data_IF_466294530897
#
_entry.id   IF_466294530897
#
_cell.length_a   1.000
_cell.length_b   1.000
_cell.length_c   1.000
_cell.angle_alpha   90.00
_cell.angle_beta   90.00
_cell.angle_gamma   90.00
#
_symmetry.space_group_name_H-M   'P 1'
#
loop_
_entity.id
_entity.type
_entity.pdbx_description
1 polymer ?
#
# COMPACT_ATOMS: atom_id res chain seq x y z
N UNK A 1 -11.43 18.99 16.33
CA UNK A 1 -12.70 20.46 15.74
C UNK A 1 -12.13 21.54 15.13
N UNK A 2 -12.95 22.06 14.45
CA UNK A 2 -12.78 23.41 13.83
C UNK A 2 -13.67 24.25 14.53
N UNK A 3 -13.55 25.11 15.06
CA UNK A 3 -14.03 26.24 15.29
C UNK A 3 -14.09 27.77 14.94
N UNK A 4 -15.17 28.25 13.89
CA UNK A 4 -14.89 29.23 13.27
C UNK A 4 -15.76 30.48 13.89
N UNK A 5 -15.83 30.61 15.34
CA UNK A 5 -16.25 32.06 15.77
C UNK A 5 -15.99 33.36 15.21
N UNK A 6 -14.54 33.48 15.20
CA UNK A 6 -13.74 34.63 14.78
C UNK A 6 -13.32 34.48 13.57
N UNK A 7 -13.97 34.03 12.63
CA UNK A 7 -13.88 34.40 11.13
C UNK A 7 -15.35 35.34 11.09
N UNK A 8 -14.60 36.22 9.95
CA UNK A 8 -15.75 37.31 9.13
C UNK A 8 -15.85 36.61 7.80
N UNK A 9 -17.06 37.74 6.99
CA UNK A 9 -17.74 37.60 6.29
C UNK A 9 -16.22 37.35 5.15
N UNK A 10 -16.68 36.33 4.16
CA UNK A 10 -16.17 36.11 2.92
C UNK A 10 -14.77 35.16 3.64
N UNK A 11 -14.52 34.73 4.66
CA UNK A 11 -13.65 33.86 5.11
C UNK A 11 -13.78 32.51 5.07
N UNK A 12 -13.06 31.58 4.54
CA UNK A 12 -13.37 30.00 4.41
C UNK A 12 -12.57 29.40 5.22
N UNK A 13 -12.74 28.54 5.83
CA UNK A 13 -11.97 27.77 6.58
C UNK A 13 -11.66 25.83 6.71
N UNK A 14 -10.79 25.15 6.55
CA UNK A 14 -11.19 23.63 6.36
C UNK A 14 -10.19 22.89 6.59
N UNK A 15 -10.93 21.52 6.36
CA UNK A 15 -10.01 20.43 5.49
C UNK A 15 -9.80 20.45 4.04
N UNK A 16 -8.95 20.08 3.70
CA UNK A 16 -8.78 20.14 2.18
C UNK A 16 -7.81 18.95 2.14
N UNK A 17 -8.10 18.19 0.59
CA UNK A 17 -7.18 17.05 0.05
C UNK A 17 -6.73 17.78 -1.07
N UNK A 18 -5.81 18.11 -0.97
CA UNK A 18 -4.40 19.08 -1.45
C UNK A 18 -3.74 18.34 -2.95
N UNK A 19 -4.11 18.58 -4.03
CA UNK A 19 -3.56 18.23 -4.75
C UNK A 19 -4.29 18.84 -6.12
N UNK A 20 -3.71 18.57 -7.37
CA UNK A 20 -4.71 19.63 -8.45
C UNK A 20 -4.73 18.20 -9.75
N UNK A 21 -6.28 18.03 -9.30
CA UNK A 21 -7.44 18.44 -8.73
C UNK A 21 -7.67 18.50 -7.12
N UNK A 22 -7.88 19.35 -6.18
CA UNK A 22 -8.12 19.30 -5.21
C UNK A 22 -9.48 19.01 -5.00
N UNK A 23 -9.56 18.54 -3.31
CA UNK A 23 -11.28 19.21 -3.06
C UNK A 23 -10.94 19.06 -1.59
N UNK A 24 -11.82 19.72 -0.92
CA UNK A 24 -11.82 20.14 0.86
C UNK A 24 -13.57 20.20 0.81
N UNK A 25 -13.26 20.64 2.84
CA UNK A 25 -14.68 20.56 3.48
C UNK A 25 -14.43 21.96 4.75
N UNK A 26 -15.24 22.70 4.57
CA UNK A 26 -15.01 23.52 5.47
C UNK A 26 -15.81 24.86 6.03
N UNK A 27 -15.88 25.03 6.79
CA UNK A 27 -17.08 26.76 7.29
C UNK A 27 -16.77 27.82 6.03
N UNK A 28 -17.71 28.27 5.50
CA UNK A 28 -17.94 29.57 5.26
C UNK A 28 -18.75 30.85 6.03
N UNK A 29 -18.12 31.62 5.93
CA UNK A 29 -18.76 32.86 6.94
C UNK A 29 -19.32 33.65 6.00
N UNK A 30 -20.43 33.50 5.64
CA UNK A 30 -20.87 34.53 5.14
C UNK A 30 -21.64 35.61 5.64
N UNK A 31 -22.24 36.43 5.07
CA UNK A 31 -22.70 37.46 5.47
C UNK A 31 -24.19 37.52 6.56
N UNK A 32 -25.04 36.00 5.56
CA UNK A 32 -25.78 36.11 7.20
C UNK A 32 -25.63 34.91 8.04
N UNK A 33 -24.81 33.81 7.98
CA UNK A 33 -24.45 33.08 8.85
C UNK A 33 -23.08 32.00 7.87
N UNK A 34 -23.42 31.35 8.86
CA UNK A 34 -22.53 29.78 8.23
C UNK A 34 -22.67 28.86 7.48
N UNK A 35 -22.26 28.55 6.84
CA UNK A 35 -22.72 27.37 5.52
C UNK A 35 -21.35 26.58 5.98
N UNK A 36 -21.61 25.44 5.91
CA UNK A 36 -20.64 24.05 5.59
C UNK A 36 -20.97 23.63 4.09
N UNK A 37 -19.51 23.98 3.59
CA UNK A 37 -19.17 23.96 2.29
C UNK A 37 -17.99 22.58 1.61
N UNK A 38 -18.86 21.71 0.55
CA UNK A 38 -17.99 21.00 0.09
C UNK A 38 -17.32 21.52 -1.08
N UNK A 39 -15.90 21.16 -1.39
CA UNK A 39 -16.18 21.26 -2.90
C UNK A 39 -14.95 20.54 -3.75
N UNK A 40 -15.37 20.32 -4.91
CA UNK A 40 -14.16 19.26 -6.18
C UNK A 40 -14.02 19.81 -6.95
N UNK A 41 -12.83 20.36 -7.13
CA UNK A 41 -12.11 20.91 -8.31
C UNK A 41 -12.09 20.17 -9.68
N UNK A 42 -12.23 18.69 -9.41
CA UNK A 42 -12.30 18.00 -10.72
C UNK A 42 -13.82 18.57 -11.52
N UNK A 43 -14.58 18.44 -10.72
CA UNK A 43 -15.93 18.56 -11.28
C UNK A 43 -16.42 20.30 -11.44
N UNK A 44 -15.63 20.86 -10.91
CA UNK A 44 -15.89 22.09 -10.55
C UNK A 44 -17.63 22.57 -9.66
N UNK A 45 -17.67 21.54 -8.77
CA UNK A 45 -18.82 21.63 -8.08
C UNK A 45 -18.92 21.97 -6.40
N UNK A 46 -19.91 23.00 -6.21
CA UNK A 46 -19.74 23.06 -4.62
C UNK A 46 -20.69 22.82 -4.05
N UNK A 47 -21.12 22.28 -2.68
CA UNK A 47 -22.14 21.79 -2.00
C UNK A 47 -22.42 22.45 -0.81
N UNK A 48 -23.55 23.19 -0.70
CA UNK A 48 -23.44 23.87 0.79
C UNK A 48 -24.64 23.71 1.48
N UNK A 49 -24.50 23.26 2.54
CA UNK A 49 -25.46 23.18 4.11
C UNK A 49 -25.46 24.33 4.70
N UNK A 50 -26.36 25.08 5.36
CA UNK A 50 -26.46 26.10 6.40
C UNK A 50 -25.99 25.18 7.57
N UNK A 51 -25.54 26.16 8.26
CA UNK A 51 -24.88 25.24 9.71
C UNK A 51 -25.08 26.50 10.68
N UNK A 52 -25.63 25.70 11.99
CA UNK A 52 -26.46 27.48 12.63
C UNK A 52 -25.09 27.55 13.49
N UNK A 53 -24.17 26.29 14.27
CA UNK A 53 -22.96 26.69 14.44
C UNK A 53 -21.80 26.94 14.11
N UNK A 54 -20.53 28.12 14.89
CA UNK A 54 -19.62 28.26 14.32
C UNK A 54 -18.72 26.93 14.53
N UNK A 55 -19.48 25.49 15.01
CA UNK A 55 -18.19 24.42 15.08
C UNK A 55 -18.91 23.51 14.43
N UNK A 56 -17.55 23.10 14.10
CA UNK A 56 -18.24 21.47 13.77
C UNK A 56 -16.80 20.38 12.81
N UNK A 57 -16.78 19.24 13.27
CA UNK A 57 -15.56 18.19 13.36
C UNK A 57 -15.81 18.68 11.71
N UNK A 58 -14.45 17.68 11.24
CA UNK A 58 -14.49 17.40 10.05
C UNK A 58 -13.33 16.17 9.46
N UNK A 59 -13.64 15.54 8.64
CA UNK A 59 -12.81 14.48 8.57
C UNK A 59 -13.09 13.83 6.54
N UNK A 60 -11.67 13.22 6.28
CA UNK A 60 -11.55 13.20 4.78
C UNK A 60 -11.34 11.40 5.14
N UNK A 61 -12.18 10.45 4.81
CA UNK A 61 -11.65 8.94 4.93
C UNK A 61 -11.36 8.68 3.49
N UNK A 62 -10.14 7.85 3.15
CA UNK A 62 -9.50 7.27 1.80
C UNK A 62 -9.49 6.16 1.84
N UNK A 63 -9.98 5.37 0.52
CA UNK A 63 -9.41 4.60 0.11
C UNK A 63 -8.46 4.50 -1.02
N UNK A 64 -7.26 4.54 -0.43
CA UNK A 64 -5.95 3.99 -1.41
C UNK A 64 -5.74 3.49 -2.57
N UNK A 65 -6.65 2.06 -2.28
CA UNK A 65 -6.58 1.08 -3.23
C UNK A 65 -7.25 1.48 -4.64
N UNK A 66 -8.08 2.20 -4.59
CA UNK A 66 -9.04 2.52 -4.91
C UNK A 66 -9.08 4.28 -5.85
N UNK A 67 -8.35 4.74 -5.01
CA UNK A 67 -7.79 6.08 -5.38
C UNK A 67 -8.89 6.91 -4.92
N UNK A 68 -9.41 6.83 -4.00
CA UNK A 68 -10.64 7.50 -3.62
C UNK A 68 -10.61 8.13 -2.16
N UNK A 69 -11.29 9.31 -1.54
CA UNK A 69 -11.50 9.68 -0.91
C UNK A 69 -13.30 10.26 -0.41
N UNK A 70 -13.80 10.26 0.69
CA UNK A 70 -15.10 10.67 0.93
C UNK A 70 -14.70 12.00 2.19
N UNK A 71 -15.06 12.68 2.00
CA UNK A 71 -15.36 14.42 2.59
C UNK A 71 -16.57 14.21 3.92
N UNK A 72 -16.56 14.13 4.88
CA UNK A 72 -18.00 14.01 5.77
C UNK A 72 -17.23 15.06 7.02
N UNK A 73 -18.56 15.68 7.91
CA UNK A 73 -18.58 16.43 9.17
C UNK A 73 -19.17 16.00 10.19
N UNK A 74 -19.06 16.06 11.03
CA UNK A 74 -20.33 16.08 12.52
C UNK A 74 -20.05 17.43 13.25
N UNK A 75 -21.90 17.70 13.89
CA UNK A 75 -21.93 18.42 14.73
C UNK A 75 -22.05 18.10 16.20
N UNK A 76 -21.96 16.82 16.61
CA UNK A 76 -21.47 16.09 17.71
C UNK A 76 -20.61 15.52 18.40
N UNK A 77 -19.14 15.49 17.20
CA UNK A 77 -18.15 14.80 17.41
C UNK A 77 -18.28 13.31 17.48
N UNK A 78 -19.64 12.51 17.12
CA UNK A 78 -19.38 11.07 17.04
C UNK A 78 -19.94 10.91 16.08
N UNK A 79 -20.97 11.44 15.20
CA UNK A 79 -21.72 10.53 13.90
C UNK A 79 -21.32 11.32 12.88
N UNK A 80 -20.70 10.86 12.11
CA UNK A 80 -20.14 11.50 10.23
C UNK A 80 -21.01 11.34 9.35
N UNK A 81 -20.95 12.26 8.99
CA UNK A 81 -22.13 12.44 7.82
C UNK A 81 -21.08 12.66 6.41
N UNK A 82 -21.19 12.03 4.96
CA UNK A 82 -20.63 12.84 3.69
C UNK A 82 -20.99 13.53 3.17
N UNK A 83 -20.25 14.63 3.28
CA UNK A 83 -20.90 15.62 2.17
C UNK A 83 -20.23 15.87 0.47
N UNK A 84 -21.28 15.66 -0.32
CA UNK A 84 -20.19 15.70 -1.85
C UNK A 84 -20.27 14.17 -2.06
N UNK A 85 -19.90 14.10 -3.35
CA UNK A 85 -19.34 13.40 -3.62
C UNK A 85 -18.34 12.41 -3.25
N UNK A 86 -17.84 11.18 -3.76
CA UNK A 86 -16.71 10.45 -3.71
C UNK A 86 -15.39 11.55 -4.43
N UNK A 87 -14.05 11.76 -4.15
CA UNK A 87 -13.00 12.44 -4.70
C UNK A 87 -11.56 12.03 -4.89
N UNK A 88 -11.45 11.78 -6.66
CA UNK A 88 -10.36 11.12 -6.98
C UNK A 88 -9.01 11.63 -6.54
N UNK A 89 -8.73 10.62 -5.85
CA UNK A 89 -7.51 11.22 -5.73
C UNK A 89 -6.04 11.30 -6.41
N UNK A 90 -5.64 12.35 -7.61
CA UNK A 90 -4.84 12.13 -8.62
C UNK A 90 -3.03 12.41 -7.84
N UNK A 91 -2.41 11.23 -9.46
CA UNK A 91 -1.05 11.50 -8.97
C UNK A 91 -1.38 12.00 -10.39
N UNK A 92 -0.01 13.15 -10.67
CA UNK A 92 0.02 13.59 -11.83
C UNK A 92 1.60 14.39 -11.82
N UNK A 93 1.89 14.65 -12.64
CA UNK A 93 3.44 14.96 -13.03
C UNK A 93 3.61 16.67 -13.54
N UNK A 94 2.43 17.43 -12.80
CA UNK A 94 3.10 18.84 -12.55
C UNK A 94 3.62 19.35 -11.32
N UNK A 95 2.64 18.78 -9.99
CA UNK A 95 3.28 19.35 -8.45
C UNK A 95 4.15 17.63 -8.23
N UNK A 96 4.66 16.61 -8.97
CA UNK A 96 5.19 15.38 -8.10
C UNK A 96 4.86 15.18 -7.04
N UNK A 97 3.58 15.28 -7.00
CA UNK A 97 3.29 15.01 -5.06
C UNK A 97 2.10 13.83 -5.12
N UNK A 98 1.92 13.45 -4.10
CA UNK A 98 0.58 12.91 -3.85
C UNK A 98 -0.13 14.01 -3.47
N UNK A 99 -1.60 13.35 -2.96
CA UNK A 99 -2.43 13.90 -2.06
C UNK A 99 -2.08 14.37 -0.68
N UNK A 100 -1.92 15.32 -0.20
CA UNK A 100 -1.54 15.51 1.11
C UNK A 100 -3.16 16.10 1.83
N UNK A 101 -2.97 16.27 2.92
CA UNK A 101 -4.21 16.67 4.02
C UNK A 101 -3.47 18.09 4.11
N UNK A 102 -4.26 18.82 4.19
CA UNK A 102 -4.53 20.58 4.36
C UNK A 102 -5.60 21.28 5.03
N UNK A 103 -4.86 21.59 6.82
CA UNK A 103 -5.94 22.76 7.40
C UNK A 103 -5.57 24.21 6.80
N UNK A 104 -6.65 24.59 6.59
CA UNK A 104 -6.74 26.30 5.28
C UNK A 104 -7.71 27.21 6.05
N UNK A 105 -7.29 28.21 6.69
CA UNK A 105 -7.87 29.66 6.15
C UNK A 105 -7.29 30.73 5.52
N UNK A 106 -8.58 30.97 5.26
CA UNK A 106 -8.17 32.33 4.15
C UNK A 106 -9.59 33.67 3.70
N UNK A 107 -9.04 34.42 3.40
CA UNK A 107 -10.72 35.11 2.79
C UNK A 107 -11.06 35.30 1.28
N UNK A 108 -12.14 34.89 0.91
CA UNK A 108 -12.17 34.90 -0.68
C UNK A 108 -12.58 36.24 -1.51
N UNK A 109 -12.51 37.07 -1.13
CA UNK A 109 -12.69 39.16 -0.89
C UNK A 109 -11.28 39.71 -1.37
N UNK A 110 -10.17 38.61 -1.23
CA UNK A 110 -9.20 39.28 -1.18
C UNK A 110 -8.73 40.45 0.39
N UNK A 111 -9.55 40.23 0.97
CA UNK A 111 -8.82 41.33 2.00
C UNK A 111 -8.57 40.51 3.75
N UNK A 112 -8.11 40.99 4.62
CA UNK A 112 -7.97 40.54 5.72
C UNK A 112 -8.74 39.71 6.33
N UNK A 113 -8.78 38.63 6.66
CA UNK A 113 -10.03 37.83 7.30
C UNK A 113 -9.90 37.73 8.87
N UNK A 114 -10.49 36.97 8.98
CA UNK A 114 -10.74 36.38 10.82
C UNK A 114 -9.66 35.45 11.03
N UNK A 115 -10.09 34.62 11.96
CA UNK A 115 -9.13 33.24 12.27
C UNK A 115 -10.18 32.32 12.42
N UNK A 116 -9.87 31.23 12.43
CA UNK A 116 -9.84 29.40 12.34
C UNK A 116 -8.86 29.06 13.54
N UNK A 117 -9.96 28.49 14.62
CA UNK A 117 -8.93 27.65 15.93
C UNK A 117 -8.78 26.01 14.96
N UNK A 118 -8.36 25.44 14.85
CA UNK A 118 -8.08 23.95 15.08
C UNK A 118 -8.07 23.21 16.37
N UNK A 119 -8.54 22.70 16.89
CA UNK A 119 -8.50 21.93 18.47
C UNK A 119 -7.26 21.02 18.05
N UNK A 120 -7.60 20.07 17.36
CA UNK A 120 -6.66 18.73 17.08
C UNK A 120 -6.44 18.02 15.86
N UNK A 121 -5.90 17.56 15.27
CA UNK A 121 -6.31 16.29 14.08
C UNK A 121 -5.18 14.97 14.45
N UNK A 122 -5.77 14.36 14.07
CA UNK A 122 -5.63 12.93 14.37
C UNK A 122 -5.82 12.30 12.96
N UNK A 123 -4.93 11.45 12.61
CA UNK A 123 -4.77 10.59 11.54
C UNK A 123 -4.78 9.35 12.40
N UNK A 124 -5.74 8.33 11.54
CA UNK A 124 -5.91 7.06 12.07
C UNK A 124 -5.51 6.35 10.95
N UNK A 125 -5.13 5.27 10.88
CA UNK A 125 -4.01 4.33 9.90
C UNK A 125 -4.34 2.67 9.98
N UNK A 126 -5.84 2.60 10.13
CA UNK A 126 -5.85 0.84 10.38
C UNK A 126 -5.19 0.26 10.09
N UNK A 127 -4.52 -0.01 8.58
CA UNK A 127 -3.71 -0.64 7.47
C UNK A 127 -2.44 -0.39 7.41
N UNK A 128 -1.60 0.03 8.78
CA UNK A 128 -0.31 0.36 8.83
C UNK A 128 0.29 -0.73 9.29
N UNK A 129 -0.47 -1.46 9.94
CA UNK A 129 0.69 -2.67 10.30
C UNK A 129 0.08 -3.73 9.44
N UNK A 130 1.07 -4.20 8.66
CA UNK A 130 1.43 -4.97 7.48
C UNK A 130 2.19 -6.62 8.09
N UNK A 131 2.38 -6.56 9.19
CA UNK A 131 2.29 -7.66 9.56
C UNK A 131 2.45 -8.88 9.61
N UNK A 132 0.79 -8.96 9.26
CA UNK A 132 -0.35 -9.90 9.42
C UNK A 132 -0.19 -10.22 7.53
N UNK A 133 0.20 -9.58 7.01
CA UNK A 133 0.20 -9.72 5.45
C UNK A 133 1.36 -10.72 5.05
N UNK A 134 2.42 -11.04 6.23
CA UNK A 134 3.50 -11.95 6.02
C UNK A 134 2.88 -13.41 6.25
N UNK A 135 2.69 -14.24 5.51
CA UNK A 135 2.39 -15.81 5.76
C UNK A 135 3.30 -16.63 7.06
N UNK A 136 3.65 -15.75 8.04
CA UNK A 136 4.52 -16.61 9.00
C UNK A 136 3.61 -18.01 9.62
N UNK A 137 4.44 -19.06 9.94
CA UNK A 137 4.44 -20.08 10.32
C UNK A 137 3.46 -20.98 9.19
N UNK A 138 2.74 -20.18 7.99
CA UNK A 138 1.92 -21.28 7.12
C UNK A 138 3.28 -21.92 6.09
N UNK A 139 2.43 -22.66 5.67
CA UNK A 139 2.67 -23.38 4.16
C UNK A 139 1.92 -23.10 3.21
N UNK A 140 3.34 -22.73 2.16
CA UNK A 140 2.92 -21.54 0.55
C UNK A 140 2.95 -22.15 -1.03
N UNK A 141 2.25 -21.85 -1.58
CA UNK A 141 2.96 -21.84 -2.69
C UNK A 141 3.29 -20.55 -3.13
N UNK A 142 4.19 -20.23 -3.88
CA UNK A 142 4.97 -19.25 -4.83
C UNK A 142 4.94 -19.00 -6.08
N UNK A 143 4.07 -18.44 -7.18
CA UNK A 143 3.72 -17.94 -8.64
C UNK A 143 4.51 -16.95 -8.85
N UNK A 144 5.52 -17.24 -9.72
CA UNK A 144 6.07 -15.70 -10.64
C UNK A 144 4.75 -15.17 -11.51
N UNK A 145 4.78 -13.78 -10.75
CA UNK A 145 4.39 -13.24 -11.63
C UNK A 145 4.44 -12.79 -13.09
N UNK A 146 5.26 -13.01 -13.30
CA UNK A 146 5.40 -12.61 -14.81
C UNK A 146 5.08 -13.44 -15.81
N UNK A 147 5.32 -14.79 -15.55
CA UNK A 147 4.87 -16.07 -16.53
C UNK A 147 3.84 -16.91 -15.80
N UNK A 148 3.13 -16.82 -14.27
CA UNK A 148 2.20 -17.61 -13.33
C UNK A 148 3.12 -18.79 -13.51
N UNK A 149 4.39 -19.43 -13.68
CA UNK A 149 4.73 -20.48 -13.30
C UNK A 149 5.16 -20.77 -11.82
N UNK A 150 4.95 -21.66 -11.25
CA UNK A 150 5.06 -21.97 -9.52
C UNK A 150 6.71 -22.22 -9.70
N UNK A 151 6.99 -21.81 -7.93
CA UNK A 151 8.61 -21.60 -7.38
C UNK A 151 8.44 -23.47 -7.27
N UNK A 152 9.65 -24.03 -7.42
CA UNK A 152 9.84 -25.60 -7.53
C UNK A 152 10.98 -25.82 -6.94
N UNK A 153 11.04 -26.65 -5.36
CA UNK A 153 12.47 -27.42 -5.93
C UNK A 153 12.76 -28.20 -6.51
N UNK A 154 13.41 -28.04 -7.41
CA UNK A 154 13.89 -29.21 -8.32
C UNK A 154 14.57 -30.58 -8.07
N UNK A 155 14.96 -31.48 -8.26
CA UNK A 155 15.26 -32.60 -7.76
C UNK A 155 17.13 -32.39 -8.03
N UNK A 156 17.48 -32.03 -8.53
CA UNK A 156 18.60 -31.51 -8.67
C UNK A 156 19.58 -30.46 -8.00
N UNK A 157 18.28 -30.05 -6.68
CA UNK A 157 18.97 -29.29 -5.39
C UNK A 157 18.86 -27.48 -5.79
N UNK A 158 18.46 -27.35 -7.08
CA UNK A 158 18.08 -25.73 -7.42
C UNK A 158 16.74 -25.34 -7.34
N UNK A 159 16.67 -24.15 -6.78
CA UNK A 159 14.88 -23.43 -7.11
C UNK A 159 14.98 -23.12 -8.95
N UNK A 160 13.72 -23.85 -9.14
CA UNK A 160 13.61 -23.81 -10.56
C UNK A 160 11.92 -23.18 -10.77
N UNK A 161 11.70 -23.25 -11.77
CA UNK A 161 10.31 -22.76 -12.04
C UNK A 161 9.70 -24.22 -12.62
N UNK A 162 8.08 -24.85 -12.41
CA UNK A 162 7.30 -25.37 -12.81
C UNK A 162 5.93 -25.12 -13.59
N UNK A 163 6.01 -25.35 -14.83
CA UNK A 163 4.84 -25.34 -15.66
C UNK A 163 3.61 -25.34 -15.18
N UNK A 164 2.31 -24.37 -15.74
CA UNK A 164 1.05 -24.61 -15.07
C UNK A 164 0.76 -26.15 -15.74
N UNK A 165 0.02 -27.23 -14.79
CA UNK A 165 -0.36 -28.22 -15.18
C UNK A 165 0.90 -29.11 -15.22
N UNK A 166 1.94 -29.12 -15.12
CA UNK A 166 2.85 -30.21 -14.87
C UNK A 166 3.11 -31.07 -13.59
N UNK A 167 3.66 -32.29 -13.76
CA UNK A 167 3.57 -33.02 -13.09
C UNK A 167 4.48 -32.43 -11.63
N UNK A 168 5.46 -31.68 -11.72
CA UNK A 168 6.43 -30.95 -10.98
C UNK A 168 5.17 -29.68 -10.16
N UNK A 169 4.44 -29.12 -11.18
CA UNK A 169 3.34 -28.27 -10.10
C UNK A 169 2.56 -28.88 -9.18
N UNK A 170 2.36 -30.07 -9.67
CA UNK A 170 1.43 -30.94 -8.58
C UNK A 170 1.87 -31.68 -7.54
N UNK A 171 3.55 -31.64 -6.92
CA UNK A 171 4.23 -32.20 -6.19
C UNK A 171 4.08 -31.30 -5.39
N UNK A 172 4.63 -32.04 -3.73
CA UNK A 172 4.26 -31.35 -2.86
C UNK A 172 5.81 -30.85 -3.17
N UNK A 173 6.70 -30.59 -3.97
CA UNK A 173 8.27 -29.77 -4.29
C UNK A 173 7.84 -28.31 -4.68
N UNK A 174 6.68 -27.85 -4.51
CA UNK A 174 5.82 -26.40 -4.50
C UNK A 174 5.56 -25.90 -3.67
N UNK A 175 5.40 -26.36 -2.43
CA UNK A 175 4.90 -26.21 -1.22
C UNK A 175 6.37 -25.72 -0.17
N UNK A 176 6.51 -24.35 0.62
CA UNK A 176 7.52 -24.12 1.37
C UNK A 176 6.81 -23.48 2.59
N UNK A 177 7.24 -24.05 3.50
CA UNK A 177 6.75 -23.31 5.37
C UNK A 177 7.90 -22.18 5.17
N UNK A 178 7.29 -21.60 5.82
CA UNK A 178 7.53 -20.12 6.34
C UNK A 178 8.39 -19.49 7.57
N UNK A 179 9.07 -20.04 7.64
CA UNK A 179 9.55 -19.71 9.17
C UNK A 179 10.02 -18.25 9.31
N UNK A 180 9.63 -18.19 10.48
CA UNK A 180 9.72 -15.97 11.47
C UNK A 180 11.24 -16.04 11.26
N UNK A 181 11.68 -14.95 10.92
CA UNK A 181 13.14 -14.74 12.00
C UNK A 181 13.27 -13.35 12.74
N UNK A 182 11.76 -12.60 12.82
CA UNK A 182 11.69 -11.52 13.04
C UNK A 182 11.92 -10.50 12.25
N UNK A 183 11.16 -9.05 12.74
CA UNK A 183 11.75 -7.88 11.62
C UNK A 183 11.04 -8.32 10.26
N UNK A 184 9.87 -9.19 10.23
CA UNK A 184 9.99 -9.28 8.65
C UNK A 184 10.56 -10.32 7.74
N UNK A 185 11.85 -10.70 8.21
CA UNK A 185 12.68 -11.77 8.07
C UNK A 185 12.08 -12.88 8.19
N UNK A 186 12.84 -13.84 6.74
CA UNK A 186 12.17 -15.34 6.48
C UNK A 186 13.02 -16.78 6.43
N UNK A 187 13.23 -17.44 6.47
CA UNK A 187 13.58 -18.98 5.79
C UNK A 187 12.63 -19.40 5.41
N UNK A 188 12.16 -19.90 3.90
CA UNK A 188 11.37 -21.10 3.63
C UNK A 188 12.50 -22.13 3.07
N UNK A 189 11.31 -22.84 3.94
CA UNK A 189 11.78 -24.66 3.92
C UNK A 189 10.80 -25.24 2.84
N UNK A 190 11.33 -26.12 1.88
CA UNK A 190 10.69 -26.90 1.15
C UNK A 190 10.07 -28.21 2.17
N UNK A 191 8.86 -28.51 1.76
CA UNK A 191 8.48 -29.62 2.72
C UNK A 191 8.66 -31.04 2.56
N UNK A 192 8.78 -31.18 0.87
CA UNK A 192 9.40 -32.38 0.34
C UNK A 192 10.60 -32.90 1.18
N UNK A 193 11.37 -32.08 2.26
CA UNK A 193 12.13 -32.50 2.48
C UNK A 193 13.56 -31.95 1.98
N UNK A 194 13.51 -31.12 0.49
CA UNK A 194 14.61 -30.71 -0.16
C UNK A 194 15.41 -30.11 0.75
N UNK A 195 15.06 -29.10 1.95
CA UNK A 195 15.74 -27.79 3.09
C UNK A 195 15.09 -26.84 2.59
N UNK A 196 16.05 -25.57 3.06
CA UNK A 196 15.65 -24.46 2.53
C UNK A 196 16.46 -23.96 1.49
N UNK A 197 15.18 -23.00 1.13
CA UNK A 197 15.80 -22.07 -0.05
C UNK A 197 17.24 -21.42 0.35
N UNK A 198 18.26 -21.18 -0.38
CA UNK A 198 19.70 -20.52 0.38
C UNK A 198 20.28 -19.86 -1.11
N UNK A 199 20.63 -18.84 -1.09
CA UNK A 199 21.83 -18.06 -1.83
C UNK A 199 22.74 -18.89 -1.26
N UNK A 200 23.11 -19.38 -2.59
CA UNK A 200 24.95 -19.82 -2.56
C UNK A 200 25.69 -19.01 -3.21
N UNK A 201 26.99 -18.97 -2.86
CA UNK A 201 28.02 -18.45 -4.58
C UNK A 201 27.97 -16.83 -4.46
N UNK A 202 27.87 -16.02 -6.02
CA UNK A 202 27.14 -14.93 -5.97
C UNK A 202 25.88 -14.86 -5.71
N UNK A 203 24.93 -15.75 -6.00
CA UNK A 203 23.75 -15.49 -6.23
C UNK A 203 23.52 -15.39 -8.05
N UNK A 204 23.84 -15.99 -8.72
CA UNK A 204 23.84 -16.33 -10.08
C UNK A 204 23.19 -16.98 -10.59
N UNK A 205 22.25 -17.08 -11.52
CA UNK A 205 21.33 -18.26 -12.03
C UNK A 205 22.32 -19.68 -11.81
N UNK A 206 20.96 -20.57 -11.23
CA UNK A 206 21.20 -21.49 -10.44
C UNK A 206 22.46 -21.64 -9.17
N UNK A 207 22.50 -20.32 -8.10
CA UNK A 207 22.51 -20.49 -7.14
C UNK A 207 21.57 -20.30 -6.26
N UNK A 208 20.51 -20.19 -6.76
CA UNK A 208 19.14 -20.22 -5.69
C UNK A 208 19.17 -22.19 -5.13
N UNK A 209 19.63 -22.48 -4.05
CA UNK A 209 19.58 -23.73 -4.09
C UNK A 209 19.04 -24.40 -2.88
N UNK A 210 18.66 -25.58 -2.60
CA UNK A 210 17.93 -26.25 -1.60
C UNK A 210 19.15 -26.59 -0.78
N UNK A 211 19.16 -26.49 0.85
CA UNK A 211 20.04 -27.10 1.70
C UNK A 211 19.56 -27.35 2.53
N UNK A 212 20.20 -28.35 3.10
CA UNK A 212 19.41 -29.28 4.62
C UNK A 212 19.17 -28.66 5.66
N UNK A 213 20.39 -27.49 5.68
CA UNK A 213 20.62 -26.86 7.11
C UNK A 213 20.54 -25.39 6.47
N UNK A 214 19.78 -24.78 7.15
CA UNK A 214 19.49 -22.93 7.41
C UNK A 214 20.86 -22.77 7.32
N UNK A 215 21.51 -21.84 6.89
CA UNK A 215 22.72 -20.87 6.98
C UNK A 215 21.95 -19.37 6.86
N UNK A 216 23.19 -18.75 6.85
CA UNK A 216 22.75 -16.94 6.82
C UNK A 216 22.75 -16.75 5.16
N UNK A 217 22.56 -17.66 4.16
CA UNK A 217 22.27 -17.16 2.82
C UNK A 217 20.64 -18.19 2.57
N UNK A 218 19.98 -18.12 3.99
CA UNK A 218 18.81 -19.19 3.66
C UNK A 218 17.66 -17.74 3.90
N UNK A 219 17.87 -16.39 4.87
CA UNK A 219 17.75 -15.41 5.31
C UNK A 219 17.28 -14.70 3.97
N UNK A 220 15.92 -14.19 4.18
CA UNK A 220 15.86 -13.33 3.46
C UNK A 220 14.46 -12.22 4.21
N UNK A 221 14.54 -10.79 3.67
CA UNK A 221 13.88 -10.13 4.17
C UNK A 221 12.31 -10.30 2.99
N UNK A 222 11.56 -10.07 3.44
CA UNK A 222 9.86 -10.59 3.15
C UNK A 222 9.36 -8.87 2.49
N UNK A 223 9.32 -8.69 1.23
CA UNK A 223 9.25 -7.56 1.11
C UNK A 223 7.64 -7.49 0.52
N UNK A 224 6.55 -6.90 1.47
CA UNK A 224 5.16 -7.02 1.20
C UNK A 224 4.80 -6.07 -0.48
N UNK A 225 4.32 -6.80 -1.17
CA UNK A 225 3.96 -5.78 -2.44
C UNK A 225 2.65 -5.38 -2.87
N UNK A 226 1.88 -5.86 -1.23
CA UNK A 226 -0.01 -5.65 -1.10
C UNK A 226 -0.44 -7.12 -2.06
N UNK A 227 -1.66 -7.27 -2.02
CA UNK A 227 -2.76 -8.02 -2.51
C UNK A 227 -1.83 -9.37 -3.13
N UNK A 228 -1.53 -9.79 -1.88
CA UNK A 228 -0.60 -11.85 -1.65
C UNK A 228 0.19 -11.61 -2.89
N UNK A 229 1.30 -10.40 -3.10
CA UNK A 229 2.18 -10.73 -3.75
C UNK A 229 3.78 -10.38 -2.64
N UNK A 230 4.79 -10.89 -3.24
CA UNK A 230 5.63 -10.83 -2.31
C UNK A 230 7.26 -10.15 -3.60
N UNK A 231 8.01 -9.83 -2.81
CA UNK A 231 9.56 -9.76 -3.55
C UNK A 231 10.49 -10.95 -2.03
N UNK A 232 11.60 -11.59 -2.17
CA UNK A 232 12.66 -12.19 -1.29
C UNK A 232 14.00 -11.70 -1.44
N UNK A 233 14.08 -10.70 -0.94
CA UNK A 233 15.33 -10.05 -0.97
C UNK A 233 16.35 -10.42 -0.05
N UNK A 234 17.19 -11.16 -0.59
CA UNK A 234 18.22 -11.94 0.00
C UNK A 234 19.31 -11.05 0.84
N UNK A 235 19.55 -11.60 2.05
CA UNK A 235 20.29 -11.00 3.08
C UNK A 235 22.25 -11.25 2.91
N UNK A 236 22.11 -12.18 2.27
CA UNK A 236 23.16 -12.62 1.85
C UNK A 236 24.30 -11.45 1.06
N UNK A 237 23.38 -11.02 -0.53
CA UNK A 237 23.78 -10.06 -1.01
C UNK A 237 22.90 -8.83 -1.36
N UNK A 238 22.04 -8.54 -1.03
CA UNK A 238 21.07 -7.59 -0.88
C UNK A 238 20.53 -7.61 -2.56
N UNK A 239 20.06 -8.83 -3.29
CA UNK A 239 19.55 -8.98 -4.49
C UNK A 239 18.01 -9.79 -4.10
N UNK A 240 17.19 -9.72 -5.29
CA UNK A 240 16.17 -10.24 -4.70
C UNK A 240 16.35 -11.52 -6.25
N UNK A 241 15.45 -12.43 -5.67
CA UNK A 241 15.45 -13.84 -5.63
C UNK A 241 14.37 -13.75 -7.09
N UNK A 242 14.92 -14.03 -7.54
CA UNK A 242 14.29 -13.98 -9.51
C UNK A 242 15.25 -14.65 -10.50
N UNK A 243 13.68 -14.95 -11.82
CA UNK A 243 14.20 -15.32 -12.82
C UNK A 243 13.94 -14.75 -13.86
N UNK A 244 14.71 -14.80 -15.02
CA UNK A 244 14.23 -14.03 -16.08
C UNK A 244 12.67 -15.08 -16.96
N UNK A 245 11.61 -14.55 -17.08
CA UNK A 245 10.42 -15.31 -17.65
C UNK A 245 10.57 -15.97 -18.74
N UNK A 246 11.70 -15.51 -19.56
CA UNK A 246 11.36 -15.73 -21.03
C UNK A 246 12.23 -17.25 -20.99
N UNK A 247 13.68 -16.73 -20.38
CA UNK A 247 14.82 -18.15 -20.58
C UNK A 247 14.73 -19.59 -20.09
N UNK A 248 13.59 -19.57 -19.30
CA UNK A 248 13.69 -20.74 -18.27
C UNK A 248 14.82 -21.52 -17.51
N UNK A 249 15.72 -20.36 -17.24
CA UNK A 249 17.09 -20.63 -16.62
C UNK A 249 16.30 -21.04 -14.91
N UNK A 250 17.13 -21.47 -14.15
CA UNK A 250 16.82 -21.62 -12.72
C UNK A 250 16.77 -20.34 -12.34
N UNK A 251 15.84 -20.11 -10.88
CA UNK A 251 16.32 -19.04 -10.43
C UNK A 251 17.65 -17.99 -9.82
N UNK A 252 17.85 -17.21 -9.68
CA UNK A 252 18.63 -16.30 -9.27
C UNK A 252 18.62 -15.45 -8.49
N UNK A 253 19.47 -14.92 -7.37
CA UNK A 253 19.17 -13.44 -6.55
C UNK A 253 20.38 -12.38 -6.76
N UNK A 254 19.94 -11.82 -8.12
CA UNK A 254 20.80 -10.74 -8.54
C UNK A 254 19.97 -9.55 -9.10
N UNK A 255 18.73 -10.10 -8.96
CA UNK A 255 17.91 -8.58 -9.29
C UNK A 255 17.79 -7.42 -8.41
N UNK A 256 17.95 -5.79 -8.96
CA UNK A 256 17.86 -5.19 -8.57
C UNK A 256 16.71 -4.46 -7.92
N UNK A 257 15.02 -5.48 -8.21
CA UNK A 257 14.03 -4.47 -7.98
C UNK A 257 13.15 -5.11 -9.07
N UNK A 258 11.79 -4.68 -8.77
CA UNK A 258 10.81 -5.22 -9.56
C UNK A 258 10.73 -4.06 -10.55
N UNK A 259 10.08 -4.27 -11.84
CA UNK A 259 9.77 -3.47 -13.12
C UNK A 259 8.15 -2.89 -12.50
N UNK A 260 8.34 -1.92 -12.95
CA UNK A 260 6.43 -0.96 -12.76
C UNK A 260 5.29 -1.95 -13.39
N UNK A 261 5.43 -2.77 -14.20
CA UNK A 261 4.76 -3.72 -14.95
C UNK A 261 4.83 -5.15 -13.63
N UNK A 262 5.61 -5.04 -12.85
CA UNK A 262 6.53 -6.49 -12.01
C UNK A 262 6.56 -7.64 -12.50
N UNK A 263 6.57 -7.53 -13.69
CA UNK A 263 6.60 -8.90 -14.87
C UNK A 263 8.47 -9.49 -15.20
N UNK A 264 9.37 -8.60 -14.55
CA UNK A 264 10.37 -9.19 -15.27
C UNK A 264 10.80 -10.22 -14.03
N UNK A 265 9.86 -10.72 -13.01
CA UNK A 265 10.47 -12.15 -12.59
C UNK A 265 11.07 -11.97 -11.24
N UNK A 266 11.32 -10.74 -10.27
CA UNK A 266 11.30 -10.40 -9.14
C UNK A 266 10.41 -11.03 -8.29
N UNK A 267 8.63 -10.78 -8.72
CA UNK A 267 7.84 -10.46 -8.14
C UNK A 267 6.90 -11.90 -7.86
N UNK A 268 6.74 -12.62 -6.36
CA UNK A 268 6.04 -13.79 -6.83
C UNK A 268 4.22 -13.33 -5.84
N UNK A 269 3.12 -14.19 -6.86
CA UNK A 269 2.12 -14.30 -5.77
C UNK A 269 2.32 -15.17 -4.88
N UNK A 270 1.77 -15.04 -3.67
CA UNK A 270 1.72 -16.40 -3.10
C UNK A 270 0.31 -16.77 -2.33
N UNK A 271 0.25 -18.14 -2.00
CA UNK A 271 -1.00 -18.33 -1.40
C UNK A 271 -0.81 -19.24 -0.43
N UNK A 272 -1.53 -19.80 0.54
CA UNK A 272 -1.90 -20.40 1.39
C UNK A 272 -2.15 -21.80 0.78
N UNK A 273 -0.99 -22.72 1.13
CA UNK A 273 -1.16 -24.05 0.37
C UNK A 273 -2.62 -24.90 1.39
N UNK A 274 -3.34 -25.88 0.49
CA UNK A 274 -4.25 -26.77 1.21
C UNK A 274 -3.16 -27.74 2.26
N UNK A 275 -4.25 -27.85 3.38
CA UNK A 275 -3.58 -29.31 3.89
C UNK A 275 -3.55 -30.53 2.92
#
# INVERSE_FOLDING_TARGET
MLDGSALQPGDIAGLGLLNMPSGWIGLVRTGPGFVLRAYNQLLDETLDRPLDSPRVFLRATGDYDNDLAQLSYSTDGATFTPLGTALRLPYQLKTFQGTRYALFAFNSEGREGGCAQFDDFHVAEPLADRSQNLPLGKIITLTNLGNGTSVWSNRNGMLHSARPGSPEAQSPGIRFRVHDRGQGRVALEAIDGSGFITVVGLGLSGDVRLCKQETDGSLFQWQDMLRGQCMLLSLKNHRYVAIDPHTGEPYSAESPGARPDRKDGAVFTWREAAE
#
